data_IF_566717850615
#
_entry.id   IF_566717850615
#
_cell.length_a   1.000
_cell.length_b   1.000
_cell.length_c   1.000
_cell.angle_alpha   90.00
_cell.angle_beta   90.00
_cell.angle_gamma   90.00
#
_symmetry.space_group_name_H-M   'P 1'
#
loop_
_entity.id
_entity.type
_entity.pdbx_description
1 polymer ?
#
# COMPACT_ATOMS: atom_id res chain seq x y z
N UNK A 1 18.71 -16.00 -73.24
CA UNK A 1 18.06 -16.82 -71.81
C UNK A 1 18.42 -15.35 -70.88
N UNK A 2 17.91 -14.28 -71.05
CA UNK A 2 17.53 -13.27 -70.07
C UNK A 2 17.36 -13.64 -68.37
N UNK A 3 17.90 -13.23 -67.24
CA UNK A 3 17.79 -13.46 -66.24
C UNK A 3 17.42 -12.85 -65.01
N UNK A 4 16.29 -12.80 -65.18
CA UNK A 4 14.89 -12.24 -63.83
C UNK A 4 16.28 -11.82 -62.83
N UNK A 5 15.88 -10.49 -62.54
CA UNK A 5 16.13 -9.89 -61.21
C UNK A 5 15.63 -10.57 -59.96
N UNK A 6 16.35 -11.04 -59.44
CA UNK A 6 16.14 -11.71 -58.17
C UNK A 6 14.82 -10.34 -57.24
N UNK A 7 13.71 -10.69 -57.06
CA UNK A 7 13.45 -9.62 -55.74
C UNK A 7 13.55 -9.90 -54.39
N UNK A 8 14.31 -9.38 -54.04
CA UNK A 8 14.94 -9.36 -53.06
C UNK A 8 13.83 -8.36 -52.02
N UNK A 9 12.60 -8.85 -51.54
CA UNK A 9 12.43 -8.78 -50.54
C UNK A 9 12.53 -8.56 -48.95
N UNK A 10 13.87 -7.61 -48.83
CA UNK A 10 14.07 -6.73 -47.57
C UNK A 10 13.35 -6.10 -47.19
N UNK A 11 13.19 -6.71 -46.04
CA UNK A 11 12.58 -6.22 -44.71
C UNK A 11 12.86 -4.66 -44.23
N UNK A 12 11.70 -4.29 -43.93
CA UNK A 12 11.79 -2.81 -43.86
C UNK A 12 12.70 -2.09 -43.18
N UNK A 13 14.30 -1.43 -44.10
CA UNK A 13 15.77 -1.68 -43.61
C UNK A 13 15.52 -0.43 -42.86
N UNK A 14 15.29 -0.13 -41.83
CA UNK A 14 15.42 0.74 -40.22
C UNK A 14 16.70 1.10 -40.99
N UNK A 15 17.15 2.42 -40.65
CA UNK A 15 18.18 3.15 -41.24
C UNK A 15 18.57 3.05 -39.79
N UNK A 16 19.99 2.19 -39.38
CA UNK A 16 20.39 2.33 -37.78
C UNK A 16 21.12 3.60 -37.41
N UNK A 17 21.59 4.25 -38.86
CA UNK A 17 21.99 5.47 -38.52
C UNK A 17 21.25 7.03 -38.11
N UNK A 18 19.94 6.88 -37.83
CA UNK A 18 19.06 7.44 -37.12
C UNK A 18 18.26 7.23 -35.67
N UNK A 19 19.06 5.96 -35.18
CA UNK A 19 18.64 5.04 -34.22
C UNK A 19 19.79 5.99 -32.81
N UNK A 20 19.01 6.02 -31.54
CA UNK A 20 19.83 6.39 -30.66
C UNK A 20 21.22 5.12 -30.73
N UNK A 21 22.46 6.01 -29.80
CA UNK A 21 23.22 4.52 -29.54
C UNK A 21 22.74 3.76 -28.64
N UNK A 22 22.19 3.64 -27.89
CA UNK A 22 21.48 2.84 -26.83
C UNK A 22 20.41 1.85 -27.91
N UNK A 23 19.77 1.98 -28.71
CA UNK A 23 19.21 1.43 -29.62
C UNK A 23 19.96 0.73 -31.10
N UNK A 24 20.67 1.37 -31.09
CA UNK A 24 21.29 0.64 -32.18
C UNK A 24 22.51 -0.50 -31.57
N UNK A 25 22.80 0.05 -30.19
CA UNK A 25 23.99 -1.41 -29.82
C UNK A 25 22.76 -2.39 -29.17
N UNK A 26 21.42 -2.34 -28.92
CA UNK A 26 20.45 -3.11 -28.57
C UNK A 26 20.25 -4.00 -29.70
N UNK A 27 20.47 -3.23 -31.18
CA UNK A 27 19.95 -4.21 -32.23
C UNK A 27 21.08 -5.04 -32.57
N UNK A 28 22.08 -4.27 -32.86
CA UNK A 28 23.82 -5.28 -32.85
C UNK A 28 23.86 -6.66 -32.35
N UNK A 29 23.31 -6.01 -30.88
CA UNK A 29 23.35 -7.08 -29.80
C UNK A 29 22.19 -8.85 -30.09
N UNK A 30 20.88 -8.34 -30.49
CA UNK A 30 20.35 -9.02 -30.87
C UNK A 30 20.31 -9.66 -32.14
N UNK A 31 20.54 -8.86 -33.04
CA UNK A 31 20.58 -10.15 -34.41
C UNK A 31 22.00 -10.65 -34.44
N UNK A 32 23.35 -10.80 -33.01
CA UNK A 32 24.01 -11.23 -33.18
C UNK A 32 23.81 -12.43 -32.29
N UNK A 33 22.44 -12.61 -31.47
CA UNK A 33 21.89 -13.74 -30.64
C UNK A 33 20.87 -14.39 -32.05
N UNK A 34 20.19 -13.31 -32.34
CA UNK A 34 18.74 -13.85 -33.81
C UNK A 34 19.14 -13.36 -34.68
N UNK A 35 19.31 -13.71 -35.86
CA UNK A 35 19.32 -13.37 -37.14
C UNK A 35 18.21 -13.02 -37.67
N UNK A 36 17.10 -13.66 -37.22
CA UNK A 36 15.47 -13.46 -37.35
C UNK A 36 14.68 -12.15 -36.43
N UNK A 37 15.28 -11.75 -36.10
CA UNK A 37 14.77 -10.65 -34.85
C UNK A 37 14.71 -9.90 -35.58
N UNK A 38 13.60 -9.13 -35.15
CA UNK A 38 13.17 -7.55 -36.06
C UNK A 38 12.84 -6.69 -34.40
N UNK A 39 13.34 -5.04 -34.49
CA UNK A 39 13.39 -4.38 -34.32
C UNK A 39 11.70 -3.87 -33.66
N UNK A 40 10.92 -3.83 -35.15
CA UNK A 40 9.81 -3.00 -35.21
C UNK A 40 8.87 -3.30 -34.39
N UNK A 41 8.89 -5.11 -34.18
CA UNK A 41 7.83 -5.98 -33.55
C UNK A 41 8.23 -5.93 -31.75
N UNK A 42 9.59 -6.06 -32.23
CA UNK A 42 9.89 -5.70 -30.86
C UNK A 42 9.56 -4.27 -29.65
N UNK A 43 10.00 -3.32 -30.59
CA UNK A 43 9.59 -1.76 -30.07
C UNK A 43 7.82 -1.65 -29.89
N UNK A 44 7.44 -2.34 -30.94
CA UNK A 44 5.69 -2.26 -31.06
C UNK A 44 4.95 -3.08 -29.31
N UNK A 45 5.86 -4.22 -29.31
CA UNK A 45 5.74 -5.26 -27.84
C UNK A 45 6.49 -4.42 -26.53
N UNK A 46 6.96 -3.73 -26.66
CA UNK A 46 7.99 -2.68 -25.85
C UNK A 46 6.83 -1.64 -25.53
N UNK A 47 6.27 -0.83 -27.01
CA UNK A 47 5.50 0.03 -26.40
C UNK A 47 3.91 -0.38 -25.64
N UNK A 48 3.43 -1.49 -26.12
CA UNK A 48 1.74 -2.00 -25.73
C UNK A 48 2.68 -2.40 -23.79
N UNK A 49 3.49 -3.05 -23.61
CA UNK A 49 3.50 -3.28 -21.95
C UNK A 49 3.69 -1.98 -21.48
N UNK A 50 4.72 -1.35 -22.00
CA UNK A 50 4.83 0.15 -20.78
C UNK A 50 3.07 0.76 -21.28
N UNK A 51 2.40 0.56 -22.55
CA UNK A 51 1.23 1.28 -22.19
C UNK A 51 0.07 0.57 -21.11
N UNK A 52 0.14 -0.63 -20.95
CA UNK A 52 -0.43 -1.81 -19.96
C UNK A 52 -0.02 -0.93 -18.79
N UNK A 53 1.23 -1.04 -18.27
CA UNK A 53 1.89 -0.43 -17.21
C UNK A 53 1.12 1.17 -16.82
N UNK A 54 1.15 2.14 -18.05
CA UNK A 54 0.25 3.04 -17.70
C UNK A 54 -0.83 2.93 -17.56
N UNK A 55 -1.64 2.53 -18.06
CA UNK A 55 -3.35 1.90 -17.70
C UNK A 55 -3.55 1.30 -16.24
N UNK A 56 -2.27 1.05 -15.81
CA UNK A 56 -2.81 0.04 -14.59
C UNK A 56 -2.24 1.31 -13.07
N UNK A 57 -1.06 2.56 -14.05
CA UNK A 57 -1.23 3.41 -13.05
C UNK A 57 -2.49 4.58 -12.98
N UNK A 58 -2.38 4.71 -14.28
CA UNK A 58 -4.06 5.57 -14.17
C UNK A 58 -5.08 4.95 -13.59
N UNK A 59 -5.76 3.54 -13.43
CA UNK A 59 -6.48 3.14 -12.35
C UNK A 59 -6.70 3.45 -11.19
N UNK A 60 -5.19 2.97 -10.51
CA UNK A 60 -4.58 3.23 -9.18
C UNK A 60 -4.93 4.70 -9.06
N UNK A 61 -4.77 5.53 -9.25
CA UNK A 61 -4.52 7.16 -9.42
C UNK A 61 -6.24 7.65 -9.49
N UNK A 62 -6.85 7.51 -10.46
CA UNK A 62 -8.20 7.81 -10.62
C UNK A 62 -8.72 7.05 -9.30
N UNK A 63 -8.56 5.54 -8.48
CA UNK A 63 -9.48 5.17 -7.53
C UNK A 63 -8.90 6.48 -6.16
N UNK A 64 -7.52 6.77 -6.12
CA UNK A 64 -6.92 7.82 -5.16
C UNK A 64 -8.23 9.03 -5.28
N UNK A 65 -8.27 9.58 -6.39
CA UNK A 65 -8.87 10.58 -6.67
C UNK A 65 -10.44 10.60 -5.95
N UNK A 66 -10.92 9.25 -7.04
CA UNK A 66 -12.30 9.17 -5.73
C UNK A 66 -12.05 8.91 -4.79
N UNK A 67 -11.50 7.98 -3.61
CA UNK A 67 -11.38 7.99 -2.46
C UNK A 67 -11.52 9.60 -1.52
N UNK A 68 -10.53 10.49 -2.53
CA UNK A 68 -10.16 12.13 -1.50
C UNK A 68 -11.27 12.75 -1.74
N UNK A 69 -11.88 12.26 -2.89
CA UNK A 69 -13.33 13.18 -3.21
C UNK A 69 -14.46 12.91 -2.06
N UNK A 70 -15.01 11.43 -1.93
CA UNK A 70 -15.66 10.78 -1.33
C UNK A 70 -15.32 11.50 0.49
N UNK A 71 -13.77 11.73 0.50
CA UNK A 71 -13.27 12.36 2.06
C UNK A 71 -14.06 13.89 2.44
N UNK A 72 -13.79 14.32 0.77
CA UNK A 72 -14.10 16.25 0.88
C UNK A 72 -15.61 16.12 0.85
N UNK A 73 -16.58 15.40 0.32
CA UNK A 73 -17.83 15.19 0.65
C UNK A 73 -18.42 14.81 1.79
N UNK A 74 -17.96 13.78 2.43
CA UNK A 74 -18.23 13.31 3.73
C UNK A 74 -17.68 14.57 4.58
N UNK A 75 -17.19 15.28 4.61
CA UNK A 75 -16.83 16.59 5.87
C UNK A 75 -17.56 17.70 5.45
N UNK A 76 -18.08 18.17 4.46
CA UNK A 76 -18.79 19.16 3.76
C UNK A 76 -20.41 18.77 3.83
N UNK A 77 -20.96 17.32 4.10
CA UNK A 77 -21.83 17.07 4.46
C UNK A 77 -22.08 17.23 6.17
N UNK A 78 -21.31 16.83 6.94
CA UNK A 78 -20.75 17.33 8.63
C UNK A 78 -20.85 18.57 8.68
N UNK A 79 -20.18 19.34 8.07
CA UNK A 79 -20.50 20.80 8.17
C UNK A 79 -21.92 21.52 8.00
N UNK A 80 -22.28 20.82 7.08
CA UNK A 80 -23.95 21.29 6.54
C UNK A 80 -24.40 20.72 8.09
N UNK A 81 -24.66 19.58 8.11
CA UNK A 81 -25.47 18.85 9.48
C UNK A 81 -25.19 19.79 10.87
N UNK A 82 -23.91 20.14 11.04
CA UNK A 82 -23.33 20.91 12.23
C UNK A 82 -24.22 22.41 12.84
N UNK A 83 -24.29 22.86 10.98
CA UNK A 83 -24.83 24.28 11.13
C UNK A 83 -25.92 24.10 11.28
N UNK A 84 -26.61 23.14 10.98
CA UNK A 84 -28.69 22.83 11.25
C UNK A 84 -28.15 22.78 12.97
N UNK A 85 -27.82 21.77 13.23
CA UNK A 85 -27.98 21.82 14.62
C UNK A 85 -27.91 22.78 15.90
N UNK A 86 -26.80 23.82 15.21
CA UNK A 86 -26.54 24.64 16.43
C UNK A 86 -27.62 25.89 15.47
N UNK A 87 -28.27 25.40 14.75
CA UNK A 87 -29.75 26.45 14.16
C UNK A 87 -31.01 25.87 14.99
N UNK A 88 -31.13 24.94 15.13
CA UNK A 88 -32.32 24.00 16.03
C UNK A 88 -32.07 23.42 17.41
N UNK A 89 -31.46 24.76 18.08
CA UNK A 89 -31.13 24.12 19.39
C UNK A 89 -32.52 23.90 20.66
N UNK A 90 -33.08 23.43 20.64
CA UNK A 90 -34.04 22.78 21.31
C UNK A 90 -33.41 21.83 22.23
N UNK A 91 -32.53 22.55 23.02
CA UNK A 91 -31.65 21.93 24.11
C UNK A 91 -32.64 21.66 25.55
N UNK A 92 -33.48 20.50 25.12
CA UNK A 92 -33.98 19.49 26.15
C UNK A 92 -32.75 19.73 27.49
N UNK A 93 -33.26 20.36 28.60
CA UNK A 93 -32.30 20.10 29.35
C UNK A 93 -32.50 19.18 30.28
N UNK A 94 -33.08 17.67 29.65
CA UNK A 94 -33.10 16.29 30.59
C UNK A 94 -32.45 15.76 29.16
N UNK A 95 -31.97 15.84 28.00
CA UNK A 95 -31.09 15.16 27.15
C UNK A 95 -29.36 15.21 27.48
N UNK A 96 -28.95 14.04 28.30
CA UNK A 96 -27.66 13.94 28.62
C UNK A 96 -26.95 13.10 27.64
N UNK A 97 -25.32 13.10 27.14
CA UNK A 97 -24.59 12.15 26.39
C UNK A 97 -24.99 10.77 27.19
N UNK A 98 -25.06 9.84 26.34
CA UNK A 98 -25.19 8.61 27.12
C UNK A 98 -24.09 8.02 27.57
N UNK A 99 -23.02 8.79 28.14
CA UNK A 99 -21.34 8.31 28.48
C UNK A 99 -21.32 9.42 29.75
N UNK A 100 -22.64 10.23 29.87
CA UNK A 100 -22.38 10.70 30.97
C UNK A 100 -22.58 10.37 32.57
N UNK A 101 -23.03 8.77 31.85
CA UNK A 101 -23.50 7.94 33.24
C UNK A 101 -22.42 7.22 34.04
N UNK A 102 -21.24 7.26 33.24
CA UNK A 102 -19.64 7.17 33.68
C UNK A 102 -18.66 8.23 34.39
N UNK A 103 -19.56 8.62 35.17
CA UNK A 103 -18.86 9.94 36.17
C UNK A 103 -18.07 8.60 37.20
N UNK A 104 -17.12 8.38 36.88
CA UNK A 104 -16.11 7.88 37.82
C UNK A 104 -15.84 8.55 39.16
N UNK A 105 -17.10 7.75 40.53
CA UNK A 105 -17.39 9.12 41.91
C UNK A 105 -15.67 9.31 42.75
N UNK A 106 -14.80 9.66 42.38
CA UNK A 106 -13.62 10.11 43.16
C UNK A 106 -14.07 10.95 44.07
N UNK A 107 -14.49 10.26 45.39
CA UNK A 107 -14.70 11.03 46.63
C UNK A 107 -14.50 10.06 47.81
N UNK A 108 -13.11 9.55 47.42
CA UNK A 108 -12.94 8.95 49.20
C UNK A 108 -11.32 9.78 49.35
N UNK A 109 -10.81 10.98 50.10
CA UNK A 109 -9.81 11.38 50.40
C UNK A 109 -9.10 9.51 51.52
N UNK A 110 -7.85 9.67 50.96
CA UNK A 110 -6.68 9.46 51.82
C UNK A 110 -5.63 9.22 51.29
N UNK A 111 -4.21 9.51 51.70
CA UNK A 111 -3.13 9.60 51.54
C UNK A 111 -2.47 8.13 51.79
N UNK A 112 -2.11 7.78 50.67
CA UNK A 112 -0.63 6.15 50.22
C UNK A 112 -0.02 6.75 49.35
N UNK A 113 1.16 7.31 49.29
CA UNK A 113 2.57 7.50 48.57
C UNK A 113 3.06 6.19 48.30
N UNK A 114 2.49 5.60 47.38
CA UNK A 114 3.20 4.09 46.72
C UNK A 114 2.77 4.27 44.99
N UNK A 115 4.40 4.23 44.33
CA UNK A 115 4.24 4.74 42.96
C UNK A 115 3.51 4.71 42.19
N UNK A 116 2.34 5.59 41.75
CA UNK A 116 1.53 5.02 40.65
C UNK A 116 2.58 4.80 39.20
N UNK A 117 3.11 3.66 39.20
CA UNK A 117 3.12 3.02 38.02
C UNK A 117 1.69 2.70 37.34
N UNK A 118 0.97 3.58 36.79
CA UNK A 118 -0.13 3.50 36.06
C UNK A 118 0.92 2.69 34.93
N UNK A 119 0.20 1.00 35.11
CA UNK A 119 0.68 0.71 33.87
C UNK A 119 0.34 1.19 32.69
N UNK A 120 1.84 1.63 31.70
CA UNK A 120 1.24 1.78 30.39
C UNK A 120 0.56 0.73 29.67
N UNK A 121 -0.64 1.28 28.85
CA UNK A 121 -1.51 0.33 28.66
C UNK A 121 -0.45 -0.35 27.59
N UNK A 122 0.00 -1.77 27.78
CA UNK A 122 0.91 -2.79 26.84
C UNK A 122 1.12 -2.51 25.32
N UNK A 123 -0.40 -1.97 24.87
CA UNK A 123 -0.23 -2.23 23.88
C UNK A 123 -0.98 -0.65 23.22
N UNK A 124 0.41 0.54 23.07
CA UNK A 124 0.01 1.73 22.43
C UNK A 124 -1.29 2.24 21.50
N UNK A 125 -2.51 1.36 21.35
CA UNK A 125 -3.39 2.16 20.37
C UNK A 125 -3.32 3.31 19.82
N UNK A 126 -2.59 3.86 18.81
CA UNK A 126 -2.64 5.44 18.47
C UNK A 126 -0.99 5.74 18.16
N UNK A 127 0.33 4.89 17.96
CA UNK A 127 0.91 5.64 17.56
C UNK A 127 1.86 5.38 16.09
N UNK A 128 0.85 4.42 15.98
CA UNK A 128 0.91 4.85 14.16
C UNK A 128 0.01 5.53 13.40
N UNK A 129 0.75 6.77 12.65
CA UNK A 129 -0.01 7.68 12.36
C UNK A 129 -0.69 6.90 10.83
N UNK A 130 -1.57 5.64 10.51
CA UNK A 130 -2.14 4.96 9.60
C UNK A 130 -3.36 5.74 9.52
N UNK A 131 -3.42 7.29 9.81
CA UNK A 131 -4.68 7.98 9.47
C UNK A 131 -6.14 7.54 10.44
N UNK A 132 -7.03 7.62 9.68
CA UNK A 132 -8.13 7.25 10.02
C UNK A 132 -8.76 5.85 9.78
N UNK A 133 -7.98 5.19 9.39
CA UNK A 133 -7.76 3.36 9.30
C UNK A 133 -7.62 2.88 10.67
N UNK A 134 -8.70 2.04 11.51
CA UNK A 134 -8.31 1.49 12.87
C UNK A 134 -8.28 0.49 12.27
N UNK A 135 -8.88 -0.19 11.15
CA UNK A 135 -8.60 -1.89 11.05
C UNK A 135 -6.87 -2.03 10.06
N UNK A 136 -6.59 -1.16 9.51
CA UNK A 136 -5.56 -1.02 9.26
C UNK A 136 -4.26 -1.13 10.08
N UNK A 137 -4.47 -0.20 11.08
CA UNK A 137 -3.93 0.01 12.57
C UNK A 137 -3.42 -1.54 13.00
N UNK A 138 -4.86 -1.91 13.31
CA UNK A 138 -4.96 -3.29 14.13
C UNK A 138 -3.99 -4.24 13.70
N UNK A 139 -4.20 -4.26 11.87
CA UNK A 139 -3.77 -5.44 11.31
C UNK A 139 -2.19 -5.13 11.35
N UNK A 140 -1.60 -4.02 10.91
CA UNK A 140 0.18 -3.46 11.39
C UNK A 140 0.55 -3.91 12.08
N UNK A 141 0.02 -3.84 13.71
CA UNK A 141 0.63 -3.96 14.67
C UNK A 141 -0.15 -5.79 14.93
N UNK A 142 -0.64 -6.49 14.20
CA UNK A 142 -0.67 -7.72 13.89
C UNK A 142 0.66 -8.34 13.76
N UNK A 143 0.87 -7.97 12.07
CA UNK A 143 1.96 -8.54 11.51
C UNK A 143 3.22 -8.04 11.93
N UNK A 144 2.85 -6.63 12.76
CA UNK A 144 4.27 -6.62 13.69
C UNK A 144 4.72 -7.77 14.79
N UNK A 145 3.70 -7.99 15.62
CA UNK A 145 4.02 -9.04 16.66
C UNK A 145 4.32 -9.79 16.45
N UNK A 146 3.88 -10.37 15.36
CA UNK A 146 4.18 -11.64 14.22
C UNK A 146 5.85 -11.58 14.20
N UNK A 147 6.18 -10.49 13.14
CA UNK A 147 7.37 -10.95 13.03
C UNK A 147 8.59 -10.59 14.53
N UNK A 148 7.90 -9.73 15.73
CA UNK A 148 8.90 -9.67 16.77
C UNK A 148 9.22 -11.17 17.08
N UNK A 149 7.73 -11.89 17.27
CA UNK A 149 7.91 -13.45 18.03
C UNK A 149 8.89 -14.05 17.04
N UNK A 150 8.66 -13.98 15.58
CA UNK A 150 10.01 -14.84 15.07
C UNK A 150 10.81 -14.34 15.17
N UNK A 151 10.91 -13.18 14.81
CA UNK A 151 12.75 -12.56 15.72
C UNK A 151 13.16 -13.19 16.47
N UNK A 152 12.49 -13.45 18.02
CA UNK A 152 12.89 -13.96 19.50
C UNK A 152 13.57 -15.53 18.81
N UNK A 153 12.78 -16.19 17.82
CA UNK A 153 12.83 -17.85 17.36
C UNK A 153 14.31 -17.60 16.75
N UNK A 154 14.31 -16.86 15.88
CA UNK A 154 15.66 -16.33 14.66
C UNK A 154 15.33 -15.34 14.03
N UNK A 155 16.56 -14.90 13.49
CA UNK A 155 16.78 -14.15 12.66
C UNK A 155 16.56 -13.89 10.75
N UNK A 156 15.55 -15.26 10.88
CA UNK A 156 14.96 -15.28 9.70
C UNK A 156 13.53 -14.95 9.08
N UNK A 157 13.60 -13.62 7.82
CA UNK A 157 12.17 -13.52 7.11
C UNK A 157 11.44 -14.27 7.10
N UNK A 158 10.44 -14.01 7.78
CA UNK A 158 9.13 -14.76 7.59
C UNK A 158 8.20 -14.09 6.09
N UNK A 159 7.89 -15.15 5.33
CA UNK A 159 7.24 -14.96 4.06
C UNK A 159 6.20 -14.83 4.22
N UNK A 160 5.40 -14.17 3.16
CA UNK A 160 3.85 -13.85 3.14
C UNK A 160 3.17 -14.76 3.37
N UNK A 161 3.28 -15.94 2.77
CA UNK A 161 2.44 -16.82 2.96
C UNK A 161 2.35 -17.64 4.72
N UNK A 162 3.37 -17.36 4.97
CA UNK A 162 3.41 -17.86 6.80
C UNK A 162 2.23 -16.81 7.82
N UNK A 163 2.83 -15.08 7.27
CA UNK A 163 1.92 -14.07 7.58
C UNK A 163 0.17 -14.41 7.73
N UNK A 164 -0.08 -15.00 6.50
CA UNK A 164 -1.54 -15.42 5.88
C UNK A 164 -1.93 -16.27 6.56
N UNK A 165 -1.03 -17.61 6.92
CA UNK A 165 -1.61 -18.68 7.63
C UNK A 165 -1.78 -18.58 8.72
N UNK A 166 -0.95 -17.54 9.64
CA UNK A 166 -1.62 -16.75 10.93
C UNK A 166 -2.71 -15.78 11.24
N UNK A 167 -2.68 -15.19 9.41
CA UNK A 167 -3.47 -13.74 10.01
C UNK A 167 -5.08 -14.01 9.78
N UNK A 168 -5.46 -14.89 8.75
CA UNK A 168 -6.22 -15.12 7.95
C UNK A 168 -7.44 -16.08 8.84
N UNK A 169 -6.92 -17.37 9.62
CA UNK A 169 -7.70 -17.39 10.70
C UNK A 169 -8.52 -17.03 11.54
N UNK A 170 -7.59 -15.51 12.37
CA UNK A 170 -7.83 -14.60 12.68
C UNK A 170 -9.08 -13.84 12.39
N UNK A 171 -9.46 -13.64 11.05
CA UNK A 171 -10.99 -13.08 10.06
C UNK A 171 -9.90 -12.03 9.52
N UNK A 172 -8.75 -11.65 9.63
CA UNK A 172 -8.09 -10.47 8.74
C UNK A 172 -8.10 -11.27 6.91
N UNK A 173 -8.87 -10.17 6.26
CA UNK A 173 -8.56 -10.18 4.88
C UNK A 173 -7.34 -10.48 4.12
N UNK A 174 -7.40 -11.32 3.25
CA UNK A 174 -5.80 -11.17 2.46
C UNK A 174 -5.68 -9.57 2.03
N UNK A 175 -6.62 -9.35 1.67
CA UNK A 175 -6.42 -7.68 0.99
C UNK A 175 -6.18 -6.66 2.10
N UNK A 176 -6.23 -6.71 3.44
CA UNK A 176 -6.19 -5.87 4.29
C UNK A 176 -4.66 -6.13 5.04
N UNK A 177 -4.40 -7.98 5.04
CA UNK A 177 -2.52 -8.03 5.29
C UNK A 177 -2.04 -7.10 4.30
N UNK A 178 -2.40 -7.08 2.93
CA UNK A 178 -1.05 -6.69 1.53
C UNK A 178 -1.17 -5.36 2.09
N UNK A 179 -2.34 -4.62 2.11
CA UNK A 179 -2.37 -2.96 2.29
C UNK A 179 -1.55 -2.87 3.79
N UNK A 180 -1.49 -3.45 4.67
CA UNK A 180 -1.13 -3.02 5.91
C UNK A 180 0.54 -3.36 5.51
N UNK A 181 1.04 -4.53 4.68
CA UNK A 181 2.67 -4.50 4.73
C UNK A 181 3.23 -3.55 3.50
N UNK A 182 2.39 -3.01 3.35
CA UNK A 182 2.34 -2.04 1.99
C UNK A 182 2.89 -0.69 2.98
N UNK A 183 1.96 -0.68 4.29
CA UNK A 183 1.83 0.88 4.94
C UNK A 183 2.98 0.31 5.83
N UNK A 184 3.32 -0.43 6.24
CA UNK A 184 4.63 -1.28 7.04
C UNK A 184 6.08 -0.95 6.35
N UNK A 185 5.85 -1.14 5.37
CA UNK A 185 7.14 -0.65 4.01
C UNK A 185 7.35 0.50 3.70
N UNK A 186 6.07 1.44 3.42
CA UNK A 186 6.42 2.69 3.05
C UNK A 186 6.21 3.61 4.62
N UNK A 187 5.84 3.02 5.94
CA UNK A 187 6.54 3.84 6.93
C UNK A 187 7.81 3.22 7.61
N UNK A 188 8.62 2.82 6.88
CA UNK A 188 9.97 2.08 6.91
C UNK A 188 10.16 1.22 8.27
N UNK A 189 9.20 0.08 8.92
CA UNK A 189 9.13 0.02 10.34
C UNK A 189 9.49 -1.51 9.69
N UNK A 190 8.95 -2.22 8.60
CA UNK A 190 9.70 -3.44 8.38
C UNK A 190 10.45 -3.70 7.30
N UNK A 191 11.00 -4.68 6.58
CA UNK A 191 11.86 -4.61 5.46
C UNK A 191 11.98 -5.96 4.54
N UNK A 192 11.64 -5.70 3.40
CA UNK A 192 11.81 -7.29 2.27
C UNK A 192 13.10 -7.36 1.90
N UNK A 193 13.16 -8.65 2.83
CA UNK A 193 15.01 -9.47 2.53
C UNK A 193 14.96 -10.15 1.44
N UNK A 194 13.91 -10.93 0.44
CA UNK A 194 14.02 -11.82 -0.46
C UNK A 194 12.30 -11.51 -0.56
N UNK A 195 11.88 -11.96 -2.12
CA UNK A 195 10.39 -12.23 -2.46
C UNK A 195 9.16 -12.24 -1.76
N UNK A 196 8.73 -11.78 -1.24
CA UNK A 196 7.81 -11.93 -0.32
C UNK A 196 7.67 -12.47 1.06
N UNK A 197 9.36 -11.76 1.40
CA UNK A 197 9.77 -12.29 2.99
C UNK A 197 10.41 -11.21 3.47
N UNK A 198 9.34 -10.93 4.95
CA UNK A 198 9.58 -9.78 5.78
C UNK A 198 10.50 -10.06 6.86
N UNK A 199 11.37 -8.79 7.38
CA UNK A 199 11.81 -8.73 8.57
C UNK A 199 12.25 -7.58 9.33
N UNK A 200 11.62 -7.45 10.56
CA UNK A 200 12.01 -6.33 11.26
C UNK A 200 13.30 -5.19 10.71
N UNK A 201 12.84 -4.00 11.05
CA UNK A 201 14.29 -2.63 10.69
C UNK A 201 14.81 -2.72 12.16
N UNK A 202 16.26 -3.15 12.23
CA UNK A 202 16.75 -3.10 13.12
C UNK A 202 18.06 -1.70 12.98
#
# INVERSE_FOLDING_TARGET
MERAPEDGKGSPRIDVRTLPESVARLWETMLRLDPSWDLSSWLDERALEELELVESHLGRERLRLEQRLHRIETLVKRLKRQREVVGTGIEDPHQKNLFDIYEIGSKSTERDSEADQEGEPAVQFGSFDVGDDPLLAIVAEHVLGLLELHSLEGPAPVHFDSLMGNLVPLGIRVDDLDEAIAWLLQSELIVEIEEDSFSLRR
#
